data_IF_522374854497
#
_entry.id   IF_522374854497
#
_cell.length_a   1.000
_cell.length_b   1.000
_cell.length_c   1.000
_cell.angle_alpha   90.00
_cell.angle_beta   90.00
_cell.angle_gamma   90.00
#
_symmetry.space_group_name_H-M   'P 1'
#
loop_
_entity.id
_entity.type
_entity.pdbx_description
1 polymer ?
#
# COMPACT_ATOMS: atom_id res chain seq x y z
N UNK A 1 -5.31 -3.63 4.75
CA UNK A 1 -5.67 -3.03 3.38
C UNK A 1 -6.59 -3.46 2.60
N UNK A 2 -6.75 -5.00 2.45
CA UNK A 2 -7.92 -5.16 1.70
C UNK A 2 -8.84 -4.88 2.64
N UNK A 3 -9.52 -4.89 3.69
CA UNK A 3 -10.49 -4.67 4.32
C UNK A 3 -10.91 -2.75 3.99
N UNK A 4 -9.91 -1.93 3.79
CA UNK A 4 -10.44 -0.79 2.76
C UNK A 4 -10.36 -0.91 1.55
N UNK A 5 -10.90 -1.71 0.75
CA UNK A 5 -11.00 -1.66 -0.73
C UNK A 5 -9.41 -1.53 -1.06
N UNK A 6 -8.38 -1.68 -0.69
CA UNK A 6 -7.43 -1.12 -1.31
C UNK A 6 -6.37 -2.76 -1.60
N UNK A 7 -5.85 -3.02 -2.87
CA UNK A 7 -5.35 -3.83 -2.61
C UNK A 7 -3.95 -3.89 -3.00
N UNK A 8 -3.09 -4.30 -2.77
CA UNK A 8 -1.50 -4.12 -2.67
C UNK A 8 -0.83 -5.71 -2.39
N UNK A 9 0.70 -5.76 -2.95
CA UNK A 9 1.44 -6.94 -2.69
C UNK A 9 2.40 -6.48 -1.98
N UNK A 10 3.06 -7.25 -0.91
CA UNK A 10 3.91 -6.61 -0.32
C UNK A 10 5.55 -7.55 -1.08
N UNK A 11 6.75 -7.24 -0.43
CA UNK A 11 7.69 -7.91 -1.47
C UNK A 11 8.62 -8.43 -0.24
N UNK A 12 8.77 -9.99 0.15
CA UNK A 12 9.67 -9.95 1.30
C UNK A 12 10.95 -10.63 1.08
N UNK A 13 11.73 -11.63 1.91
CA UNK A 13 12.61 -12.15 1.19
C UNK A 13 12.63 -13.42 0.96
N UNK A 14 12.68 -14.00 -0.48
CA UNK A 14 13.85 -13.88 -1.02
C UNK A 14 13.99 -12.66 -2.14
N UNK A 15 12.56 -11.97 -2.17
CA UNK A 15 12.80 -11.24 -3.44
C UNK A 15 13.20 -9.68 -2.98
N UNK A 16 13.51 -9.27 -1.65
CA UNK A 16 14.12 -8.30 -1.07
C UNK A 16 14.68 -8.56 0.34
N UNK A 17 16.23 -7.73 -0.03
CA UNK A 17 17.10 -8.52 0.86
C UNK A 17 15.99 -8.59 2.25
N UNK A 18 16.60 -9.26 2.96
CA UNK A 18 16.03 -8.91 4.34
C UNK A 18 16.33 -8.15 5.34
N UNK A 19 15.03 -7.13 6.22
CA UNK A 19 15.32 -6.63 6.95
C UNK A 19 14.75 -5.22 5.88
N UNK A 20 14.22 -5.94 4.92
CA UNK A 20 13.98 -4.09 3.74
C UNK A 20 12.45 -4.87 3.13
N UNK A 21 11.13 -4.92 3.50
CA UNK A 21 10.64 -5.88 3.77
C UNK A 21 9.39 -4.32 2.82
N UNK A 22 8.93 -4.56 2.24
CA UNK A 22 8.39 -3.02 1.50
C UNK A 22 6.95 -3.60 0.25
N UNK A 23 5.70 -2.59 0.34
CA UNK A 23 4.87 -2.56 -0.23
C UNK A 23 5.15 -2.02 -1.70
N UNK A 24 4.63 -2.64 -2.48
CA UNK A 24 4.82 -1.88 -4.09
C UNK A 24 3.37 -1.42 -4.38
N UNK A 25 2.83 -0.06 -4.37
CA UNK A 25 2.10 0.20 -5.27
C UNK A 25 2.11 0.55 -6.66
N UNK A 26 0.96 0.18 -7.39
CA UNK A 26 1.21 0.32 -8.75
C UNK A 26 0.19 1.78 -8.98
N UNK A 27 -0.06 2.29 -10.18
CA UNK A 27 -0.33 3.55 -10.37
C UNK A 27 -0.90 3.10 -12.13
N UNK A 28 -1.88 3.55 -12.36
CA UNK A 28 -2.39 3.70 -13.88
C UNK A 28 -3.15 4.92 -14.16
N UNK A 29 -3.87 5.44 -15.43
CA UNK A 29 -4.14 6.76 -15.95
C UNK A 29 -5.68 6.24 -15.56
N UNK A 30 -6.30 4.90 -15.40
CA UNK A 30 -7.72 4.46 -14.82
C UNK A 30 -8.20 5.24 -13.47
N UNK A 31 -6.82 5.40 -12.66
CA UNK A 31 -7.41 5.67 -11.30
C UNK A 31 -7.65 7.22 -11.65
N UNK A 32 -8.47 7.55 -10.40
CA UNK A 32 -9.18 9.00 -10.47
C UNK A 32 -8.12 9.71 -9.95
N UNK A 33 -7.98 11.14 -9.23
CA UNK A 33 -6.99 12.20 -8.04
C UNK A 33 -7.92 11.14 -6.98
N UNK A 34 -9.02 10.97 -6.69
CA UNK A 34 -10.08 10.97 -5.44
C UNK A 34 -9.58 9.67 -4.95
N UNK A 35 -9.65 8.66 -6.14
CA UNK A 35 -8.63 7.50 -5.93
C UNK A 35 -7.32 6.91 -5.36
N UNK A 36 -6.74 7.84 -5.75
CA UNK A 36 -5.34 8.13 -5.14
C UNK A 36 -5.41 8.56 -3.83
N UNK A 37 -6.09 9.70 -3.70
CA UNK A 37 -6.51 10.32 -2.16
C UNK A 37 -6.96 9.58 -1.08
N UNK A 38 -7.69 8.79 -1.62
CA UNK A 38 -8.50 7.65 -0.77
C UNK A 38 -7.41 6.70 -0.77
N UNK A 39 -6.44 6.06 -1.23
CA UNK A 39 -5.67 5.02 -1.41
C UNK A 39 -4.49 5.64 0.00
N UNK A 40 -4.21 6.89 0.10
CA UNK A 40 -2.97 7.33 0.78
C UNK A 40 -3.87 7.46 2.20
N UNK A 41 -5.00 7.96 1.51
CA UNK A 41 -5.80 8.03 3.36
C UNK A 41 -5.70 6.28 4.41
N UNK A 42 -5.76 5.74 3.64
CA UNK A 42 -6.01 4.29 3.84
C UNK A 42 -4.68 3.90 4.31
N UNK A 43 -3.31 4.42 3.77
CA UNK A 43 -1.93 3.75 4.18
C UNK A 43 -2.10 4.02 5.59
N UNK A 44 -1.97 5.62 5.71
CA UNK A 44 -2.23 6.26 6.58
C UNK A 44 -2.67 5.84 7.77
N UNK A 45 -4.18 5.49 7.92
CA UNK A 45 -4.65 5.20 9.01
C UNK A 45 -4.12 3.66 9.68
N UNK A 46 -3.64 2.99 8.47
CA UNK A 46 -3.27 1.39 8.73
C UNK A 46 -2.12 1.74 9.74
N UNK A 47 -1.02 2.91 8.76
CA UNK A 47 0.48 3.32 9.70
C UNK A 47 0.58 3.57 11.19
N UNK A 48 -0.88 4.42 11.36
CA UNK A 48 -1.57 5.10 12.38
C UNK A 48 -2.04 4.10 13.59
N UNK A 49 -2.16 2.99 12.96
CA UNK A 49 -2.64 1.95 13.60
C UNK A 49 -2.03 0.89 14.41
N UNK A 50 -0.25 0.77 13.57
CA UNK A 50 0.43 -0.12 13.99
C UNK A 50 1.22 0.67 15.19
N UNK A 51 1.36 0.29 16.08
CA UNK A 51 2.02 0.64 17.48
C UNK A 51 3.47 0.29 17.19
#
# INVERSE_FOLDING_TARGET
>A
MLDKNVYVTGFGFPVVPEGTARIRIQVSDALSYEDIDYAVKAFKEVFDSLD
#
